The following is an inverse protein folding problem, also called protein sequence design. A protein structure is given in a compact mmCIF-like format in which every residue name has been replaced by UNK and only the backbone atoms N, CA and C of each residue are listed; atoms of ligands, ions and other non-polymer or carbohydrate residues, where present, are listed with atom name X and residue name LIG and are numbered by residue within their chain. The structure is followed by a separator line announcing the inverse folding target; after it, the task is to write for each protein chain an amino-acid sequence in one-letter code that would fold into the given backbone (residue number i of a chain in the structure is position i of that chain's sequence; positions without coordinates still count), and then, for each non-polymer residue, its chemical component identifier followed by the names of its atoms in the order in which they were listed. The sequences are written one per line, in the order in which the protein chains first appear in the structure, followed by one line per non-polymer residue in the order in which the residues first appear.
data_IF_152527550003
#
_entry.id   IF_152527550003
#
_cell.length_a   1.000
_cell.length_b   1.000
_cell.length_c   1.000
_cell.angle_alpha   90.00
_cell.angle_beta   90.00
_cell.angle_gamma   90.00
#
_symmetry.space_group_name_H-M   'P 1'
#
loop_
_entity.id
_entity.type
_entity.pdbx_description
1 polymer ?
#
# COMPACT_ATOMS: atom_id res chain seq x y z
N UNK A 1 -5.39 -19.23 -20.68
CA UNK A 1 -4.57 -18.93 -21.73
C UNK A 1 -4.26 -17.71 -21.71
N UNK A 2 -3.45 -16.69 -21.08
CA UNK A 2 -3.40 -15.38 -21.06
C UNK A 2 -1.74 -15.23 -20.57
N UNK A 3 -0.67 -14.66 -21.60
CA UNK A 3 0.52 -15.03 -21.92
C UNK A 3 1.30 -13.92 -20.75
N UNK A 4 2.61 -14.29 -20.45
CA UNK A 4 3.64 -13.64 -20.01
C UNK A 4 3.63 -12.70 -20.86
N UNK A 5 3.60 -11.04 -20.25
CA UNK A 5 5.07 -10.37 -20.54
C UNK A 5 3.64 -8.69 -20.85
N UNK A 6 3.64 -7.81 -19.70
CA UNK A 6 3.76 -6.63 -19.55
C UNK A 6 3.85 -6.25 -17.76
N UNK A 7 4.94 -6.39 -17.24
CA UNK A 7 5.06 -5.55 -16.45
C UNK A 7 6.36 -4.26 -16.70
N UNK A 8 5.84 -3.07 -16.35
CA UNK A 8 6.32 -2.11 -15.89
C UNK A 8 6.51 -1.74 -14.39
N UNK A 9 7.47 -1.40 -13.61
CA UNK A 9 7.77 -1.50 -12.33
C UNK A 9 7.54 -0.45 -11.53
N UNK A 10 6.98 -0.16 -10.27
CA UNK A 10 7.49 1.14 -9.65
C UNK A 10 7.44 0.09 -8.09
N UNK A 11 8.71 -0.27 -8.05
CA UNK A 11 9.09 -0.32 -6.34
C UNK A 11 10.68 0.32 -6.67
N UNK A 12 11.30 0.58 -5.79
CA UNK A 12 12.70 1.71 -5.74
C UNK A 12 13.68 0.17 -6.23
N UNK A 13 13.95 -0.13 -7.33
CA UNK A 13 14.91 -0.93 -8.41
C UNK A 13 13.76 -1.94 -9.24
N UNK A 14 12.58 -1.43 -9.45
CA UNK A 14 11.89 -2.24 -10.52
C UNK A 14 11.53 -3.53 -10.46
N UNK A 15 11.34 -4.14 -9.09
CA UNK A 15 10.62 -5.03 -8.95
C UNK A 15 9.20 -4.68 -8.83
N UNK A 16 8.37 -6.07 -9.16
CA UNK A 16 7.25 -6.07 -9.46
C UNK A 16 6.40 -6.00 -7.52
N UNK A 17 5.65 -5.95 -7.17
CA UNK A 17 5.02 -5.67 -5.94
C UNK A 17 3.96 -6.08 -5.85
N UNK A 18 3.01 -6.89 -5.27
CA UNK A 18 1.44 -6.99 -4.62
C UNK A 18 1.17 -6.14 -3.59
N UNK A 19 0.14 -5.30 -4.35
CA UNK A 19 -0.54 -4.47 -3.29
C UNK A 19 -2.05 -5.29 -2.80
N UNK A 20 -2.22 -5.53 -1.41
CA UNK A 20 -3.14 -6.24 -0.95
C UNK A 20 -4.33 -4.74 -1.13
N UNK A 21 -5.37 -5.09 -1.41
CA UNK A 21 -6.64 -4.07 -0.73
C UNK A 21 -7.63 -4.99 0.33
N UNK A 22 -8.24 -4.04 1.11
CA UNK A 22 -9.39 -4.24 1.51
C UNK A 22 -10.52 -4.51 0.80
N UNK A 23 -11.73 -5.02 0.94
CA UNK A 23 -12.88 -5.32 -0.16
C UNK A 23 -13.16 -3.78 -0.62
N UNK A 24 -13.62 -3.02 0.99
CA UNK A 24 -13.75 -1.81 0.66
C UNK A 24 -13.15 -0.56 -0.32
N UNK A 25 -12.10 -0.85 -0.17
CA UNK A 25 -11.13 -0.19 -0.79
C UNK A 25 -11.60 -0.77 -2.46
N UNK A 26 -11.23 -1.93 -2.49
CA UNK A 26 -11.05 -2.34 -3.87
C UNK A 26 -12.37 -2.07 -4.99
N UNK A 27 -13.77 -1.64 -3.90
CA UNK A 27 -14.80 -1.15 -5.13
C UNK A 27 -14.90 -0.50 -5.42
N UNK A 28 -13.93 0.91 -5.12
CA UNK A 28 -13.75 1.98 -5.62
C UNK A 28 -13.15 1.73 -7.00
N UNK A 29 -12.40 0.92 -6.76
CA UNK A 29 -11.16 0.56 -8.53
C UNK A 29 -12.04 0.71 -9.82
N UNK A 30 -13.71 0.00 -9.83
CA UNK A 30 -14.12 0.13 -11.46
C UNK A 30 -14.31 1.88 -11.53
N UNK A 31 -14.65 2.89 -9.96
CA UNK A 31 -15.05 4.16 -10.38
C UNK A 31 -13.55 4.66 -10.78
N UNK A 32 -12.66 4.51 -10.57
CA UNK A 32 -10.96 5.00 -10.35
C UNK A 32 -11.08 4.49 -11.98
N UNK A 33 -11.17 3.72 -12.67
CA UNK A 33 -10.58 3.42 -14.14
C UNK A 33 -11.50 3.15 -14.90
N UNK A 34 -13.01 4.06 -15.10
CA UNK A 34 -13.97 4.21 -15.88
C UNK A 34 -13.33 5.47 -17.00
N UNK A 35 -13.84 4.95 -18.13
CA UNK A 35 -13.81 5.78 -19.12
C UNK A 35 -14.72 6.04 -19.41
N UNK A 36 -15.00 7.49 -20.68
CA UNK A 36 -15.96 8.21 -20.96
C UNK A 36 -17.02 7.63 -21.60
N UNK A 37 -16.05 6.37 -22.88
CA UNK A 37 -17.11 5.62 -23.48
C UNK A 37 -17.90 4.67 -22.85
N UNK A 38 -17.65 4.58 -21.34
CA UNK A 38 -17.98 3.80 -20.23
C UNK A 38 -16.78 2.21 -20.43
N UNK A 39 -15.88 1.88 -20.89
CA UNK A 39 -14.90 0.51 -20.85
C UNK A 39 -14.09 1.19 -19.23
N UNK A 40 -13.56 0.47 -19.08
CA UNK A 40 -12.37 0.39 -17.81
C UNK A 40 -11.45 -0.05 -18.64
N UNK A 41 -9.83 1.20 -17.83
CA UNK A 41 -8.48 0.99 -18.21
C UNK A 41 -7.92 0.25 -17.50
N UNK A 42 -7.27 -0.92 -18.11
CA UNK A 42 -6.47 -1.81 -17.51
C UNK A 42 -5.49 -1.99 -17.11
N UNK A 43 -4.58 -0.78 -18.19
CA UNK A 43 -3.53 -0.52 -17.23
C UNK A 43 -3.11 1.38 -17.39
N UNK A 44 -1.95 1.72 -16.92
CA UNK A 44 -1.47 3.14 -16.51
C UNK A 44 -2.20 3.65 -15.14
N UNK A 45 -1.45 4.64 -15.00
CA UNK A 45 -1.60 5.60 -13.33
C UNK A 45 -3.31 5.51 -12.51
N UNK A 46 -3.65 5.20 -11.76
CA UNK A 46 -4.55 4.81 -10.68
C UNK A 46 -5.26 6.05 -10.65
N UNK A 47 -4.30 7.09 -10.14
CA UNK A 47 -4.90 8.52 -9.87
C UNK A 47 -4.05 9.16 -10.80
N UNK A 48 -4.96 9.47 -12.26
CA UNK A 48 -4.39 10.78 -12.73
C UNK A 48 -4.67 12.37 -12.53
N UNK A 49 -3.99 13.04 -12.55
CA UNK A 49 -4.26 14.57 -12.13
C UNK A 49 -5.02 15.12 -13.78
N UNK A 50 -6.10 15.91 -13.23
CA UNK A 50 -7.07 16.63 -14.18
C UNK A 50 -6.49 17.47 -15.68
N UNK A 51 -5.34 17.86 -14.98
CA UNK A 51 -4.49 18.90 -16.29
C UNK A 51 -3.43 17.62 -16.77
N UNK A 52 -3.51 18.60 -18.23
CA UNK A 52 -2.09 18.28 -18.99
C UNK A 52 -1.26 18.33 -18.84
N UNK A 53 -0.32 17.42 -18.96
CA UNK A 53 1.12 18.50 -19.20
C UNK A 53 1.66 19.23 -20.09
N UNK A 54 2.40 20.16 -19.81
CA UNK A 54 2.54 21.14 -20.82
C UNK A 54 4.25 20.46 -21.64
N UNK A 55 4.08 20.71 -22.97
CA UNK A 55 4.96 20.36 -23.78
C UNK A 55 6.83 20.05 -23.13
N UNK A 56 6.88 21.22 -22.47
CA UNK A 56 8.45 21.27 -22.12
C UNK A 56 8.36 20.48 -20.40
N UNK A 57 7.46 19.93 -20.42
CA UNK A 57 7.58 19.07 -18.28
C UNK A 57 6.50 17.90 -18.47
N UNK A 58 7.25 17.52 -20.06
CA UNK A 58 6.30 15.75 -20.09
C UNK A 58 7.06 14.71 -19.14
N UNK A 59 5.95 14.27 -18.69
CA UNK A 59 6.75 13.28 -17.88
C UNK A 59 7.38 11.68 -18.65
N UNK A 60 8.05 10.69 -18.16
CA UNK A 60 7.87 9.84 -19.02
C UNK A 60 6.74 9.25 -18.99
N UNK A 61 6.61 8.59 -20.23
CA UNK A 61 4.97 7.20 -21.05
C UNK A 61 4.58 6.96 -20.14
N UNK A 62 5.83 5.90 -19.52
CA UNK A 62 4.93 5.04 -18.18
C UNK A 62 3.83 5.68 -17.12
N UNK A 63 4.30 7.13 -17.08
CA UNK A 63 3.47 8.11 -15.83
C UNK A 63 2.34 8.58 -16.97
N UNK A 64 1.87 8.78 -18.03
CA UNK A 64 0.93 8.98 -18.37
C UNK A 64 -0.08 7.97 -18.55
N UNK A 65 -1.42 8.45 -18.87
CA UNK A 65 -2.33 7.44 -18.81
C UNK A 65 -2.77 7.50 -20.58
N UNK A 66 -2.56 6.09 -20.74
CA UNK A 66 -2.63 6.17 -22.45
C UNK A 66 -3.93 6.56 -23.09
N UNK A 67 -4.98 6.52 -22.36
CA UNK A 67 -6.42 7.00 -22.75
C UNK A 67 -6.66 8.46 -22.78
N UNK A 68 -5.79 8.97 -21.70
CA UNK A 68 -6.57 10.92 -21.38
C UNK A 68 -5.29 11.67 -22.04
N UNK A 69 -3.89 11.22 -21.82
CA UNK A 69 -2.71 12.06 -21.99
C UNK A 69 -2.13 12.42 -20.71
N UNK A 70 -2.60 12.11 -19.44
CA UNK A 70 -2.56 12.94 -18.19
C UNK A 70 -1.84 12.11 -17.12
N UNK A 71 -0.83 12.88 -16.76
CA UNK A 71 0.56 12.45 -16.13
C UNK A 71 -0.50 11.85 -14.66
N UNK A 72 0.44 10.96 -14.14
CA UNK A 72 -0.32 10.58 -12.66
C UNK A 72 -0.21 11.46 -11.25
N UNK A 73 -0.32 11.35 -10.64
CA UNK A 73 -0.63 12.19 -9.15
C UNK A 73 0.92 11.93 -8.49
N UNK A 74 1.51 13.26 -8.52
CA UNK A 74 2.88 12.72 -7.77
C UNK A 74 2.48 13.02 -5.99
N UNK A 75 3.51 12.55 -5.41
CA UNK A 75 3.18 12.34 -4.00
C UNK A 75 3.30 13.75 -3.33
N UNK A 76 3.79 14.61 -3.65
CA UNK A 76 3.53 16.34 -3.22
C UNK A 76 2.25 16.59 -3.40
N UNK A 77 1.65 16.22 -4.33
CA UNK A 77 0.03 16.80 -5.07
C UNK A 77 -0.87 15.77 -4.01
N UNK A 78 -0.35 14.87 -3.83
CA UNK A 78 -1.36 13.84 -3.12
C UNK A 78 -1.18 14.03 -1.52
N UNK A 79 -0.26 14.68 -1.13
CA UNK A 79 0.38 15.22 0.17
C UNK A 79 -0.79 16.29 0.28
N UNK A 80 -1.16 17.49 -0.58
CA UNK A 80 -1.73 18.20 -0.70
C UNK A 80 -2.43 18.17 -0.47
N UNK A 81 -3.45 17.54 -1.40
CA UNK A 81 -4.99 16.76 -1.77
C UNK A 81 -5.26 15.97 -0.02
N UNK A 82 -4.88 15.50 0.15
CA UNK A 82 -5.12 14.41 0.91
C UNK A 82 -5.02 15.42 2.92
N UNK A 83 -4.57 16.91 2.87
CA UNK A 83 -4.41 17.67 4.20
C UNK A 83 -6.00 18.18 3.93
N UNK A 84 -6.13 18.61 2.63
CA UNK A 84 -7.20 19.73 2.24
C UNK A 84 -8.62 19.25 2.11
N UNK A 85 -8.59 17.54 2.14
CA UNK A 85 -9.67 17.15 2.18
C UNK A 85 -9.89 15.91 3.32
N UNK A 86 -8.63 15.72 4.29
CA UNK A 86 -8.99 15.06 4.83
C UNK A 86 -8.52 15.79 6.69
N UNK A 87 -7.76 16.41 6.44
CA UNK A 87 -6.56 16.98 7.47
C UNK A 87 -5.69 16.00 7.80
N UNK A 88 -5.15 15.06 7.03
CA UNK A 88 -4.26 13.71 6.93
C UNK A 88 -3.18 14.19 6.23
N UNK A 89 -2.31 13.83 6.94
CA UNK A 89 -0.34 13.33 5.70
C UNK A 89 -0.52 11.87 5.48
N UNK A 90 0.14 11.49 4.58
CA UNK A 90 0.52 9.63 4.12
C UNK A 90 1.21 9.04 5.11
N UNK A 91 2.40 9.89 6.21
CA UNK A 91 3.26 9.51 6.88
C UNK A 91 2.33 9.30 7.84
N UNK A 92 0.70 9.80 8.52
CA UNK A 92 0.26 9.85 9.81
C UNK A 92 -0.52 8.43 9.55
N UNK A 93 -1.45 8.07 8.18
CA UNK A 93 -1.65 6.64 7.39
C UNK A 93 -1.21 5.70 7.80
N UNK A 94 -0.01 5.68 7.23
CA UNK A 94 1.43 4.62 7.27
C UNK A 94 1.27 4.29 8.71
N UNK A 95 1.61 5.39 9.68
CA UNK A 95 1.69 5.01 11.18
C UNK A 95 0.87 4.66 11.90
N UNK A 96 -0.54 5.14 11.54
CA UNK A 96 -1.76 4.51 12.40
C UNK A 96 -1.87 3.38 11.69
N UNK A 97 -1.86 3.26 10.74
CA UNK A 97 -1.97 1.37 10.51
C UNK A 97 -0.70 0.28 11.11
N UNK A 98 0.40 1.50 11.43
CA UNK A 98 1.53 0.21 11.96
C UNK A 98 1.18 0.39 13.70
N UNK A 99 0.64 1.27 14.17
CA UNK A 99 0.50 1.21 15.21
C UNK A 99 -1.16 0.37 15.50
N UNK A 100 -2.07 0.69 14.79
CA UNK A 100 -3.31 -0.29 14.97
C UNK A 100 -3.00 -2.50 14.66
N UNK A 101 -2.05 -2.09 13.98
CA UNK A 101 -1.85 -3.15 13.77
C UNK A 101 -0.57 -4.24 14.95
N UNK A 102 -0.11 -3.41 15.84
CA UNK A 102 1.02 -3.45 16.72
C UNK A 102 0.11 -4.02 18.23
N UNK A 103 -1.10 -2.69 18.07
CA UNK A 103 -1.82 -2.72 19.24
C UNK A 103 -3.20 -4.11 19.26
N UNK A 104 -3.30 -4.47 17.54
CA UNK A 104 -3.50 -6.03 17.73
C UNK A 104 -2.45 -7.40 17.74
N UNK A 105 -1.35 -7.03 17.91
CA UNK A 105 -0.33 -7.91 18.57
C UNK A 105 -0.02 -8.44 17.27
N UNK A 106 -0.30 -8.16 15.78
CA UNK A 106 0.32 -8.86 15.08
C UNK A 106 1.77 -9.07 14.97
N UNK A 107 2.29 -10.07 14.68
CA UNK A 107 3.62 -10.25 14.63
C UNK A 107 4.35 -9.07 13.08
N UNK A 108 5.68 -9.12 13.95
CA UNK A 108 6.26 -7.70 13.23
C UNK A 108 6.56 -8.01 11.70
N UNK A 109 7.39 -9.15 11.55
CA UNK A 109 7.18 -9.71 10.39
C UNK A 109 5.78 -9.47 8.98
N UNK A 110 4.75 -9.88 9.96
CA UNK A 110 3.45 -9.16 8.55
C UNK A 110 3.15 -7.32 8.82
N UNK A 111 3.89 -6.85 9.85
CA UNK A 111 3.47 -5.71 9.75
C UNK A 111 4.58 -5.32 9.24
N UNK A 112 5.68 -5.51 9.10
CA UNK A 112 6.81 -5.07 8.19
C UNK A 112 6.31 -5.45 6.65
N UNK A 113 5.83 -6.41 6.16
CA UNK A 113 5.65 -6.94 4.88
C UNK A 113 4.04 -5.84 4.75
N UNK A 114 3.30 -5.91 5.43
CA UNK A 114 1.85 -4.83 5.21
C UNK A 114 2.17 -3.08 4.90
N UNK A 115 3.23 -2.93 5.49
CA UNK A 115 3.90 -1.67 5.65
C UNK A 115 5.35 -0.97 5.17
N UNK A 116 5.54 -1.73 4.00
CA UNK A 116 7.16 -1.81 3.22
C UNK A 116 7.64 -1.64 3.90
N UNK A 117 8.28 -1.63 5.61
CA UNK A 117 9.23 -1.47 6.28
C UNK A 117 10.54 -2.11 5.80
N UNK A 118 11.26 -1.58 5.71
CA UNK A 118 12.61 -2.41 5.42
C UNK A 118 13.79 -2.91 6.47
N UNK A 119 13.86 -1.95 7.51
CA UNK A 119 14.55 -2.09 8.30
C UNK A 119 13.52 -2.19 9.69
N UNK A 120 14.03 -3.37 10.54
CA UNK A 120 13.32 -3.89 11.34
C UNK A 120 12.92 -2.63 12.85
N UNK A 121 14.62 -1.97 12.68
CA UNK A 121 14.76 -1.31 14.04
C UNK A 121 13.57 0.11 13.73
N UNK A 122 12.95 0.35 12.50
CA UNK A 122 11.85 1.13 12.48
C UNK A 122 10.50 0.79 12.90
N UNK A 123 10.23 -0.48 12.68
CA UNK A 123 9.02 -1.08 12.77
C UNK A 123 8.76 -1.72 14.29
N UNK A 124 9.99 -2.00 15.00
CA UNK A 124 9.61 -2.29 16.32
C UNK A 124 9.14 -1.10 17.54
N UNK A 125 9.12 0.07 17.22
CA UNK A 125 8.61 1.09 17.72
C UNK A 125 6.41 0.64 17.85
N UNK A 126 6.09 -0.16 17.25
CA UNK A 126 4.51 -0.74 16.76
C UNK A 126 4.57 -1.62 18.11
N UNK A 127 5.44 -2.24 17.98
CA UNK A 127 5.11 -3.89 18.37
C UNK A 127 5.46 -3.68 20.36
N UNK A 128 4.72 -4.25 20.97
CA UNK A 128 4.92 -3.91 22.36
C UNK A 128 3.78 -4.99 22.85
N UNK A 129 4.42 -6.20 23.22
CA UNK A 129 4.01 -7.60 23.58
C UNK A 129 3.03 -7.71 24.59
N UNK A 130 2.01 -7.85 25.26
CA UNK A 130 1.22 -8.05 26.50
C UNK A 130 1.80 -9.42 27.24
N UNK A 131 1.61 -9.46 28.40
CA UNK A 131 1.87 -10.00 29.67
C UNK A 131 1.06 -11.43 28.50
N UNK A 132 0.10 -11.75 28.28
CA UNK A 132 -0.57 -12.31 27.82
C UNK A 132 -0.19 -12.90 26.93
N UNK A 133 0.59 -12.65 25.88
CA UNK A 133 1.05 -13.06 24.57
C UNK A 133 2.21 -13.86 24.80
N UNK A 134 3.21 -12.93 25.92
CA UNK A 134 4.09 -13.64 26.68
C UNK A 134 3.83 -14.82 27.38
N UNK A 135 2.83 -15.14 27.99
CA UNK A 135 2.36 -16.22 29.05
C UNK A 135 2.13 -17.87 27.82
N UNK A 136 1.40 -17.37 26.54
CA UNK A 136 1.26 -17.90 25.61
C UNK A 136 2.34 -18.96 25.01
N UNK A 137 3.34 -17.92 24.73
CA UNK A 137 4.79 -18.33 24.35
C UNK A 137 5.39 -19.26 25.10
N UNK A 138 5.46 -18.69 26.54
CA UNK A 138 5.94 -19.74 27.80
C UNK A 138 4.96 -21.15 27.81
N UNK A 139 3.70 -21.44 27.22
CA UNK A 139 3.26 -22.42 27.34
C UNK A 139 3.76 -23.53 26.23
N UNK A 140 3.97 -22.66 25.28
CA UNK A 140 4.77 -23.74 24.10
C UNK A 140 6.08 -23.79 24.45
N UNK A 141 6.79 -23.78 25.26
CA UNK A 141 8.41 -23.97 25.87
C UNK A 141 7.99 -25.06 26.67
N UNK A 142 7.04 -25.09 27.47
CA UNK A 142 6.46 -26.19 28.54
C UNK A 142 6.49 -27.34 28.10
N UNK A 143 7.28 -28.54 28.81
CA UNK A 143 7.30 -29.58 28.84
C UNK A 143 6.02 -30.68 28.31
N UNK A 144 5.47 -31.11 27.58
CA UNK A 144 4.47 -32.13 27.75
C UNK A 144 4.58 -32.98 28.83
N UNK A 145 3.21 -32.07 29.21
CA UNK A 145 2.41 -33.16 30.70
C UNK A 145 2.56 -34.69 30.23
N UNK A 146 3.07 -35.48 31.06
CA UNK A 146 2.84 -36.76 31.14
C UNK A 146 1.65 -37.54 31.81
N UNK A 147 0.99 -37.79 31.18
CA UNK A 147 -0.60 -38.13 31.18
C UNK A 147 -0.44 -39.74 31.81
N UNK A 148 -0.90 -39.89 32.94
CA UNK A 148 -0.82 -41.42 33.65
C UNK A 148 -1.79 -41.98 32.85
#
# INVERSE_FOLDING_TARGET
MFGPDCGDPWSEGGAIEWVYWDTGTAHLLPRLLRLPDGTSRTHGPLFPVERRPVPARRPPAADLCPHTGRPRLGYDRARVLLDQHAGLDLHHLRHSTATHLGEAEVPLQLIMGKTHHKNPRTALRYVKPGPEAIAKVTEHLAPRRRTH
#
